data_IF_209890370894
#
_entry.id   IF_209890370894
#
_cell.length_a   1.000
_cell.length_b   1.000
_cell.length_c   1.000
_cell.angle_alpha   90.00
_cell.angle_beta   90.00
_cell.angle_gamma   90.00
#
_symmetry.space_group_name_H-M   'P 1'
#
loop_
_entity.id
_entity.type
_entity.pdbx_description
1 polymer ?
#
# COMPACT_ATOMS: atom_id res chain seq x y z
N UNK A 1 -6.03 -13.98 9.83
CA UNK A 1 -6.25 -12.53 10.17
C UNK A 1 -6.44 -11.69 8.69
N UNK A 2 -7.34 -10.80 9.43
CA UNK A 2 -7.88 -9.70 8.65
C UNK A 2 -6.80 -8.22 8.62
N UNK A 3 -6.15 -7.91 7.12
CA UNK A 3 -5.39 -7.28 6.68
C UNK A 3 -5.77 -6.30 6.24
N UNK A 4 -5.88 -4.70 6.45
CA UNK A 4 -5.43 -3.84 5.40
C UNK A 4 -4.29 -3.91 4.85
N UNK A 5 -4.53 -3.46 3.44
CA UNK A 5 -3.30 -3.69 2.74
C UNK A 5 -2.89 -2.58 2.30
N UNK A 6 -3.79 -1.00 2.78
CA UNK A 6 -3.49 0.06 2.27
C UNK A 6 -3.69 1.06 3.67
N UNK A 7 -2.66 1.59 4.23
CA UNK A 7 -2.74 2.76 5.34
C UNK A 7 -1.56 3.43 5.27
N UNK A 8 -1.65 4.94 5.90
CA UNK A 8 -1.22 6.46 6.03
C UNK A 8 -0.76 6.48 7.37
N UNK A 9 0.68 6.88 7.93
CA UNK A 9 0.40 7.36 9.03
C UNK A 9 0.85 9.20 8.75
N UNK A 10 0.71 10.00 9.68
CA UNK A 10 1.28 11.42 9.75
C UNK A 10 2.68 11.88 9.75
N UNK A 11 3.50 11.03 9.92
CA UNK A 11 4.87 11.48 10.44
C UNK A 11 5.73 11.07 8.56
N UNK A 12 4.97 10.79 7.58
CA UNK A 12 5.88 10.36 6.45
C UNK A 12 4.54 11.05 5.34
N UNK A 13 3.32 10.76 5.52
CA UNK A 13 1.84 11.00 4.56
C UNK A 13 1.54 12.16 5.10
N UNK A 14 1.97 13.30 4.62
CA UNK A 14 1.37 14.84 5.25
C UNK A 14 -0.08 15.01 5.03
N UNK A 15 -0.85 14.22 4.42
CA UNK A 15 -2.07 14.05 3.97
C UNK A 15 -2.83 13.03 4.89
N UNK A 16 -2.31 12.25 5.65
CA UNK A 16 -2.64 11.36 6.89
C UNK A 16 -3.17 12.47 8.33
N UNK A 17 -3.78 11.88 8.92
CA UNK A 17 -3.84 12.87 10.34
C UNK A 17 -3.88 12.05 11.47
N UNK A 18 -3.37 10.99 11.64
CA UNK A 18 -3.17 9.82 12.42
C UNK A 18 -1.77 9.74 12.64
N UNK A 19 -0.91 9.68 14.14
CA UNK A 19 -0.34 8.81 14.33
C UNK A 19 0.25 7.32 14.05
N UNK A 20 1.27 6.81 13.85
CA UNK A 20 1.43 5.37 14.47
C UNK A 20 0.46 4.89 15.81
N UNK A 21 0.70 5.12 16.84
CA UNK A 21 -0.45 5.00 17.62
C UNK A 21 -1.67 4.78 17.39
N UNK A 22 -2.64 5.74 16.69
CA UNK A 22 -3.88 6.27 16.58
C UNK A 22 -4.28 4.96 15.46
N UNK A 23 -3.53 5.21 14.39
CA UNK A 23 -3.46 4.26 13.79
C UNK A 23 -4.14 2.49 14.42
N UNK A 24 -3.07 2.01 15.47
CA UNK A 24 -2.94 1.26 15.57
C UNK A 24 -4.01 0.74 16.66
N UNK A 25 -4.46 2.03 17.67
CA UNK A 25 -5.95 1.70 18.27
C UNK A 25 -6.82 1.83 17.94
N UNK A 26 -6.73 2.30 16.14
CA UNK A 26 -7.82 1.98 15.25
C UNK A 26 -8.26 0.56 14.71
N UNK A 27 -7.07 0.07 14.59
CA UNK A 27 -7.29 -1.13 14.26
C UNK A 27 -7.60 -2.01 15.60
N UNK A 28 -7.72 -1.77 16.34
CA UNK A 28 -7.90 -2.50 17.83
C UNK A 28 -9.48 -2.53 17.93
N UNK A 29 -10.12 -1.16 17.57
CA UNK A 29 -11.14 -0.46 17.45
C UNK A 29 -11.87 -1.60 16.33
N UNK A 30 -11.53 -1.72 14.99
CA UNK A 30 -12.15 -2.28 14.25
C UNK A 30 -12.10 -3.65 14.14
N UNK A 31 -11.28 -4.27 14.79
CA UNK A 31 -10.71 -5.73 14.63
C UNK A 31 -10.57 -6.01 13.86
N UNK A 32 -9.21 -5.36 13.65
CA UNK A 32 -8.66 -5.99 11.61
C UNK A 32 -7.34 -6.17 12.72
N UNK A 33 -6.92 -7.32 12.37
CA UNK A 33 -5.91 -7.71 12.93
C UNK A 33 -4.31 -7.59 12.52
N UNK A 34 -4.08 -6.45 11.61
CA UNK A 34 -2.87 -5.78 10.76
C UNK A 34 -3.30 -4.81 9.71
N UNK A 35 -2.03 -4.36 9.73
CA UNK A 35 -1.60 -3.41 8.72
C UNK A 35 -0.91 -3.47 7.57
N UNK A 36 -0.86 -3.41 6.46
CA UNK A 36 0.51 -2.54 5.21
C UNK A 36 0.13 -1.09 5.04
N UNK A 37 1.47 -0.81 6.02
CA UNK A 37 2.16 0.36 6.04
C UNK A 37 2.45 0.59 4.57
N UNK A 38 1.58 1.52 4.08
CA UNK A 38 2.15 2.40 2.84
C UNK A 38 2.22 3.69 2.16
N UNK A 39 2.72 4.74 3.55
CA UNK A 39 3.21 5.66 3.19
C UNK A 39 3.56 6.24 2.49
N UNK A 40 3.28 7.60 1.94
CA UNK A 40 3.27 8.00 0.10
C UNK A 40 5.21 8.30 -0.09
N UNK A 41 5.27 7.72 -1.11
CA UNK A 41 6.80 8.20 -1.82
C UNK A 41 6.02 9.27 -2.84
N UNK A 42 6.59 10.18 -2.53
CA UNK A 42 6.17 11.30 -3.61
C UNK A 42 7.32 12.24 -3.60
N UNK A 43 7.48 12.94 -4.99
CA UNK A 43 8.60 13.39 -5.04
C UNK A 43 8.74 14.91 -4.39
N UNK A 44 7.56 15.84 -3.84
CA UNK A 44 7.11 16.66 -2.97
C UNK A 44 7.88 16.45 -1.64
N UNK A 45 8.09 15.24 -1.15
CA UNK A 45 8.48 14.89 -0.01
C UNK A 45 9.72 15.16 0.05
N UNK A 46 10.12 15.32 -1.14
CA UNK A 46 12.15 15.12 -0.91
C UNK A 46 12.50 16.18 -1.62
N UNK A 47 12.04 17.69 -2.46
CA UNK A 47 11.74 18.91 -2.22
C UNK A 47 13.11 19.56 -1.52
N UNK A 48 12.94 19.47 -0.40
CA UNK A 48 14.61 19.83 0.92
C UNK A 48 14.56 18.92 1.31
N UNK A 49 14.93 17.41 1.19
CA UNK A 49 15.72 17.13 1.53
C UNK A 49 16.42 15.97 0.88
N UNK A 50 17.31 15.05 0.86
CA UNK A 50 17.94 14.49 -0.24
C UNK A 50 17.26 12.83 -0.02
N UNK A 51 16.96 12.19 -1.02
CA UNK A 51 16.08 10.80 -0.90
C UNK A 51 16.65 9.99 -0.36
N UNK A 52 17.59 9.57 0.18
CA UNK A 52 17.90 8.42 1.22
C UNK A 52 17.80 8.76 2.32
N UNK A 53 17.89 10.28 2.68
CA UNK A 53 17.71 10.99 3.88
C UNK A 53 16.12 10.76 4.12
N UNK A 54 15.03 11.07 3.47
CA UNK A 54 13.91 10.77 2.97
C UNK A 54 13.75 8.86 3.38
N UNK A 55 14.17 8.63 2.82
CA UNK A 55 14.16 6.72 2.74
C UNK A 55 14.10 6.32 4.17
N UNK A 56 15.68 6.75 4.97
CA UNK A 56 15.61 6.64 6.40
C UNK A 56 14.36 7.22 7.52
N UNK A 57 14.44 8.47 7.20
CA UNK A 57 12.78 8.89 8.08
C UNK A 57 11.71 7.93 7.86
N UNK A 58 11.36 7.27 6.43
CA UNK A 58 10.59 6.42 6.37
C UNK A 58 10.37 4.89 6.94
N UNK A 59 11.93 4.35 6.88
CA UNK A 59 12.11 3.26 7.83
C UNK A 59 12.19 3.54 9.02
N UNK A 60 12.46 4.54 9.77
CA UNK A 60 12.53 5.36 11.18
C UNK A 60 10.88 4.93 12.17
N UNK A 61 10.14 5.81 11.04
CA UNK A 61 8.28 5.30 10.81
C UNK A 61 7.85 4.12 11.11
N UNK A 62 8.36 3.22 10.17
CA UNK A 62 7.45 2.14 9.69
C UNK A 62 8.15 0.93 11.32
N UNK A 63 9.38 1.26 11.58
CA UNK A 63 9.82 0.67 12.75
C UNK A 63 9.20 1.33 13.93
N UNK A 64 8.89 2.50 14.22
CA UNK A 64 8.03 3.03 15.43
C UNK A 64 6.69 2.37 15.19
N UNK A 65 6.09 2.23 13.91
CA UNK A 65 4.38 1.38 14.03
C UNK A 65 4.38 0.63 14.08
N UNK A 66 5.70 -0.59 13.70
CA UNK A 66 5.84 -2.15 13.78
C UNK A 66 6.05 -2.53 15.46
N UNK A 67 6.81 -1.29 16.43
CA UNK A 67 6.61 -1.50 17.76
C UNK A 67 5.49 -1.24 18.36
N UNK A 68 4.92 -0.17 17.76
CA UNK A 68 3.54 0.11 18.60
C UNK A 68 2.88 -0.89 18.30
N UNK A 69 2.66 -1.79 17.18
CA UNK A 69 2.26 -2.71 17.00
C UNK A 69 1.87 -3.96 17.70
N UNK A 70 3.32 -4.42 17.47
CA UNK A 70 4.21 -5.57 18.33
C UNK A 70 3.31 -5.41 19.52
N UNK A 71 3.26 -4.60 19.72
CA UNK A 71 2.75 -4.22 21.61
C UNK A 71 1.34 -4.06 21.97
N UNK A 72 0.55 -4.09 21.01
CA UNK A 72 -0.52 -4.30 20.92
C UNK A 72 -1.22 -5.08 19.87
N UNK A 73 -0.23 -6.48 19.08
CA UNK A 73 -0.74 -7.65 19.05
C UNK A 73 -1.39 -7.44 17.58
N UNK A 74 -1.42 -6.08 17.06
CA UNK A 74 -1.36 -5.93 15.45
C UNK A 74 0.02 -5.79 14.52
N UNK A 75 -0.20 -6.43 13.47
CA UNK A 75 0.69 -6.65 12.85
C UNK A 75 0.39 -5.78 11.94
N UNK A 76 2.10 -4.91 11.81
CA UNK A 76 2.29 -3.98 10.77
C UNK A 76 3.56 -4.76 9.80
N UNK A 77 3.21 -4.96 8.48
CA UNK A 77 3.90 -5.00 7.10
C UNK A 77 4.75 -4.12 6.41
N UNK A 78 5.45 -3.90 6.27
CA UNK A 78 6.20 -3.04 5.33
C UNK A 78 5.65 -2.84 3.70
N UNK A 79 5.28 -1.71 3.19
CA UNK A 79 4.62 -1.67 1.66
C UNK A 79 5.07 0.23 1.46
N UNK A 80 4.95 -0.06 0.55
CA UNK A 80 4.73 2.09 -0.09
C UNK A 80 4.04 2.23 -1.08
N UNK A 81 3.59 3.61 -1.41
CA UNK A 81 2.73 4.30 -2.65
C UNK A 81 3.50 5.11 -3.50
N UNK A 82 3.81 4.49 -4.02
CA UNK A 82 4.65 5.31 -5.39
C UNK A 82 3.25 6.17 -6.11
N UNK A 83 3.78 7.68 -5.99
CA UNK A 83 2.84 8.61 -6.90
C UNK A 83 3.78 8.65 -7.81
N UNK A 84 3.33 8.51 -9.25
CA UNK A 84 4.10 8.71 -10.18
C UNK A 84 4.40 10.41 -10.21
N UNK A 85 6.05 10.64 -10.52
CA UNK A 85 5.66 12.11 -11.11
C UNK A 85 5.18 12.39 -12.38
N UNK A 86 5.45 11.60 -13.85
CA UNK A 86 4.66 11.53 -15.09
C UNK A 86 3.18 11.75 -15.03
N UNK A 87 2.46 11.03 -14.16
CA UNK A 87 1.03 10.65 -14.41
C UNK A 87 0.54 11.41 -12.57
N UNK A 88 -0.07 12.36 -12.85
CA UNK A 88 -1.00 13.08 -11.79
C UNK A 88 -2.30 12.46 -11.45
N UNK A 89 -2.29 12.24 -10.40
CA UNK A 89 -3.61 11.08 -9.36
C UNK A 89 -3.72 10.00 -10.18
N UNK A 90 -2.04 8.96 -10.06
CA UNK A 90 -1.83 7.62 -10.71
C UNK A 90 -1.09 7.31 -9.61
N UNK A 91 -1.41 6.27 -8.53
CA UNK A 91 -0.48 6.02 -7.23
C UNK A 91 -0.22 4.46 -7.59
N UNK A 92 0.83 3.63 -7.15
CA UNK A 92 1.18 2.59 -7.12
C UNK A 92 1.61 1.85 -5.93
N UNK A 93 1.28 0.61 -5.35
CA UNK A 93 1.28 -0.26 -3.87
C UNK A 93 1.95 -0.82 -4.47
N UNK A 94 3.42 -0.97 -4.00
CA UNK A 94 4.58 -2.16 -4.00
C UNK A 94 4.57 -3.17 -2.76
N UNK A 95 4.58 -4.18 -3.08
CA UNK A 95 4.52 -5.27 -1.47
C UNK A 95 5.64 -6.09 -1.88
N UNK A 96 6.30 -6.23 -0.82
CA UNK A 96 7.31 -7.39 -1.08
C UNK A 96 8.59 -6.75 -0.95
N UNK A 97 8.44 -5.14 -0.61
CA UNK A 97 9.45 -4.78 -0.61
C UNK A 97 10.17 -4.46 0.72
N UNK A 98 11.67 -4.51 1.21
CA UNK A 98 11.88 -4.51 2.73
C UNK A 98 12.52 -2.57 3.05
N UNK A 99 12.95 -2.35 3.92
CA UNK A 99 13.52 -1.26 4.81
C UNK A 99 14.80 -0.98 4.04
N UNK A 100 15.26 -2.10 4.39
CA UNK A 100 16.78 -2.14 3.42
C UNK A 100 17.37 -2.12 2.25
N UNK A 101 15.54 -2.50 0.97
CA UNK A 101 15.60 -2.55 -0.36
C UNK A 101 15.18 -0.96 -0.75
N UNK A 102 14.52 -0.63 0.14
CA UNK A 102 13.86 0.91 0.00
C UNK A 102 15.19 2.26 -0.05
N UNK A 103 16.12 1.79 1.29
CA UNK A 103 17.69 2.53 1.23
C UNK A 103 18.23 2.44 0.27
N UNK A 104 18.25 1.24 -0.86
CA UNK A 104 19.34 1.12 -1.98
C UNK A 104 18.54 1.35 -3.68
N UNK A 105 17.33 1.98 -3.17
CA UNK A 105 16.28 1.94 -4.64
C UNK A 105 16.99 3.53 -5.19
N UNK A 106 16.31 3.77 -6.52
CA UNK A 106 16.60 4.76 -6.87
C UNK A 106 15.34 5.53 -6.31
N UNK A 107 14.88 7.17 -6.88
CA UNK A 107 14.26 7.74 -6.97
C UNK A 107 12.94 7.26 -7.19
N UNK A 108 11.99 6.37 -6.50
CA UNK A 108 11.09 5.28 -7.15
C UNK A 108 9.56 6.16 -7.45
N UNK A 109 9.62 7.13 -7.12
CA UNK A 109 8.54 8.15 -7.99
C UNK A 109 9.20 9.16 -9.66
N UNK A 110 9.91 9.08 -9.83
CA UNK A 110 10.67 9.50 -10.92
C UNK A 110 10.88 8.52 -12.03
N UNK A 111 10.68 6.87 -11.80
CA UNK A 111 10.21 5.51 -12.22
C UNK A 111 8.80 6.03 -13.08
N UNK A 112 8.90 5.42 -14.82
CA UNK A 112 7.90 5.20 -15.40
C UNK A 112 6.92 4.29 -15.12
N UNK A 113 6.21 3.73 -14.97
CA UNK A 113 4.81 2.16 -14.85
C UNK A 113 5.56 1.21 -15.33
N UNK A 114 6.17 1.25 -16.48
CA UNK A 114 7.01 -0.15 -16.60
C UNK A 114 8.27 0.14 -16.29
N UNK A 115 9.56 1.10 -16.09
CA UNK A 115 10.71 0.88 -15.04
C UNK A 115 10.23 0.70 -13.65
N UNK A 116 9.15 1.30 -13.24
CA UNK A 116 8.48 0.67 -11.87
C UNK A 116 8.42 -0.56 -11.84
N UNK A 117 7.58 -1.20 -12.71
CA UNK A 117 7.46 -2.75 -12.91
C UNK A 117 8.59 -3.71 -13.35
N UNK A 118 9.52 -3.42 -13.74
CA UNK A 118 10.78 -3.69 -14.18
C UNK A 118 11.54 -3.77 -12.61
N UNK A 119 12.07 -2.92 -12.59
CA UNK A 119 12.02 -2.58 -11.01
C UNK A 119 11.87 -3.65 -9.84
N UNK A 120 11.00 -3.58 -9.90
CA UNK A 120 9.94 -4.49 -8.69
C UNK A 120 9.80 -6.05 -9.12
N UNK A 121 9.90 -6.11 -10.76
CA UNK A 121 10.00 -7.90 -10.89
C UNK A 121 11.33 -8.25 -10.50
N UNK A 122 12.59 -7.40 -11.01
CA UNK A 122 14.13 -8.10 -10.75
C UNK A 122 14.23 -8.34 -9.50
N UNK A 123 13.83 -7.47 -8.30
CA UNK A 123 13.68 -7.62 -7.14
C UNK A 123 12.60 -8.68 -6.32
N UNK A 124 12.31 -8.95 -6.93
CA UNK A 124 11.04 -9.82 -6.50
C UNK A 124 9.73 -9.25 -5.39
N UNK A 125 9.21 -7.96 -6.07
CA UNK A 125 8.21 -7.08 -5.66
C UNK A 125 7.06 -7.13 -6.07
N UNK A 126 5.85 -6.68 -5.80
CA UNK A 126 4.67 -6.69 -6.64
C UNK A 126 4.44 -5.32 -6.95
N UNK A 127 4.11 -4.87 -7.97
CA UNK A 127 3.54 -3.81 -8.17
C UNK A 127 1.88 -3.91 -8.47
N UNK A 128 1.22 -3.20 -7.61
CA UNK A 128 -0.57 -2.88 -7.70
C UNK A 128 -0.69 -1.41 -8.03
N UNK A 129 -1.61 -0.91 -8.82
CA UNK A 129 -2.33 -0.15 -9.11
C UNK A 129 -3.25 0.32 -7.97
N UNK A 130 -3.13 1.43 -6.95
CA UNK A 130 -3.78 1.99 -6.43
C UNK A 130 -5.13 2.12 -6.48
N UNK A 131 -6.42 2.14 -5.86
CA UNK A 131 -7.81 2.94 -6.26
C UNK A 131 -8.08 3.18 -7.41
N UNK A 132 -7.66 2.39 -8.61
CA UNK A 132 -8.22 2.64 -9.83
C UNK A 132 -9.40 3.11 -10.19
N UNK A 133 -10.20 3.95 -10.96
CA UNK A 133 -11.11 4.40 -10.91
C UNK A 133 -11.84 5.56 -9.68
N UNK A 134 -10.57 6.44 -8.94
CA UNK A 134 -11.00 7.03 -7.56
C UNK A 134 -10.95 8.49 -8.52
N UNK A 135 -11.33 9.27 -8.29
CA UNK A 135 -11.19 11.13 -8.80
C UNK A 135 -10.71 11.21 -9.94
N UNK A 136 -11.38 10.49 -10.77
CA UNK A 136 -11.17 9.93 -11.95
C UNK A 136 -9.90 9.30 -12.93
N UNK A 137 -9.01 8.90 -11.98
CA UNK A 137 -7.89 7.68 -12.10
C UNK A 137 -8.57 6.68 -13.40
N UNK A 138 -7.70 6.87 -13.69
CA UNK A 138 -7.54 5.43 -15.01
C UNK A 138 -6.95 3.90 -15.12
N UNK A 139 -7.37 3.17 -15.35
CA UNK A 139 -6.52 1.66 -14.96
C UNK A 139 -5.11 1.53 -16.44
N UNK A 140 -4.28 1.52 -15.38
CA UNK A 140 -2.67 1.38 -16.38
C UNK A 140 -2.81 0.41 -17.21
N UNK A 141 -1.57 0.30 -17.82
CA UNK A 141 -1.40 -0.62 -18.84
C UNK A 141 -1.51 -1.85 -17.77
N UNK A 142 -2.11 -2.97 -18.42
CA UNK A 142 -2.16 -4.09 -17.12
C UNK A 142 -0.60 -4.60 -17.56
N UNK A 143 -0.40 -4.78 -18.53
CA UNK A 143 1.23 -5.85 -19.21
C UNK A 143 2.24 -5.48 -17.87
N UNK A 144 1.91 -4.03 -17.08
CA UNK A 144 3.36 -3.57 -16.45
C UNK A 144 2.79 -3.78 -14.89
N UNK A 145 1.65 -4.74 -14.52
CA UNK A 145 0.90 -4.55 -13.20
C UNK A 145 0.74 -6.04 -12.88
N UNK A 146 1.49 -6.46 -11.82
CA UNK A 146 0.88 -7.56 -11.13
C UNK A 146 -0.22 -8.15 -10.19
N UNK A 147 -1.11 -6.71 -10.53
CA UNK A 147 -2.33 -6.54 -9.48
C UNK A 147 -2.90 -5.44 -9.53
N UNK A 148 -4.38 -4.86 -8.99
CA UNK A 148 -4.92 -3.65 -8.79
C UNK A 148 -5.19 -3.85 -7.37
N UNK A 149 -5.71 -2.47 -6.37
CA UNK A 149 -6.23 -2.22 -5.31
C UNK A 149 -8.07 -2.27 -5.49
N UNK A 150 -8.73 -3.23 -4.71
CA UNK A 150 -10.38 -2.97 -4.28
C UNK A 150 -10.17 -1.91 -3.17
N UNK A 151 -10.48 -0.77 -3.21
CA UNK A 151 -10.29 0.34 -2.41
C UNK A 151 -11.68 0.25 -1.53
N UNK A 152 -11.60 0.04 0.07
CA UNK A 152 -13.01 -0.46 0.49
C UNK A 152 -13.58 1.23 1.24
N UNK A 153 -12.65 2.52 0.93
CA UNK A 153 -12.93 3.60 1.81
C UNK A 153 -14.07 4.07 1.35
N UNK A 154 -15.45 4.58 2.72
CA UNK A 154 -16.64 4.74 2.54
C UNK A 154 -17.29 5.64 1.14
N UNK A 155 -16.67 6.54 0.68
CA UNK A 155 -16.46 7.10 -0.08
C UNK A 155 -16.58 6.64 -1.39
N UNK A 156 -15.91 5.21 -1.79
CA UNK A 156 -15.89 4.81 -3.45
C UNK A 156 -17.42 3.83 -2.99
N UNK A 157 -17.79 4.50 -4.38
CA UNK A 157 -19.21 3.72 -5.18
C UNK A 157 -18.96 2.40 -5.31
N UNK A 158 -19.90 1.14 -5.06
CA UNK A 158 -20.09 -0.15 -5.35
C UNK A 158 -19.64 -0.40 -6.65
N UNK A 159 -20.30 0.65 -7.59
CA UNK A 159 -20.01 0.44 -8.94
C UNK A 159 -18.65 0.43 -9.51
N UNK A 160 -17.63 1.24 -8.79
CA UNK A 160 -15.77 0.91 -8.71
C UNK A 160 -15.08 -0.11 -8.71
N UNK A 161 -15.82 -0.87 -7.66
CA UNK A 161 -15.39 -2.42 -7.21
C UNK A 161 -15.80 -2.97 -8.26
N UNK A 162 -16.83 -2.56 -8.63
CA UNK A 162 -17.35 -3.89 -9.80
C UNK A 162 -16.52 -4.08 -11.00
N UNK A 163 -15.89 -2.68 -11.72
CA UNK A 163 -14.88 -2.13 -12.40
C UNK A 163 -13.60 -2.68 -12.36
N UNK A 164 -13.26 -2.78 -10.93
CA UNK A 164 -11.61 -3.12 -10.53
C UNK A 164 -11.91 -4.17 -10.44
N UNK A 165 -13.02 -5.24 -10.34
CA UNK A 165 -12.68 -6.59 -10.26
C UNK A 165 -12.89 -6.90 -11.86
N UNK A 166 -13.89 -6.84 -12.54
CA UNK A 166 -13.95 -6.63 -14.25
C UNK A 166 -12.58 -6.48 -14.91
N UNK A 167 -12.20 -5.30 -14.99
CA UNK A 167 -10.69 -5.10 -15.13
C UNK A 167 -9.62 -6.21 -14.39
N UNK A 168 -9.49 -6.87 -13.29
CA UNK A 168 -8.60 -7.72 -13.14
C UNK A 168 -8.63 -8.49 -13.66
N UNK A 169 -9.75 -9.25 -13.69
CA UNK A 169 -10.49 -10.38 -14.38
C UNK A 169 -9.79 -10.46 -15.93
N UNK A 170 -10.41 -9.44 -16.56
CA UNK A 170 -10.25 -9.93 -17.99
C UNK A 170 -8.78 -9.34 -18.07
N UNK A 171 -7.56 -8.85 -17.36
CA UNK A 171 -6.12 -8.84 -17.50
C UNK A 171 -5.57 -9.80 -17.20
N UNK A 172 -6.27 -10.94 -16.45
CA UNK A 172 -5.63 -11.75 -15.34
C UNK A 172 -4.74 -11.39 -14.15
N UNK A 173 -5.01 -10.16 -13.58
CA UNK A 173 -4.27 -9.50 -12.51
C UNK A 173 -5.25 -10.29 -11.35
N UNK A 174 -4.12 -9.84 -9.97
CA UNK A 174 -4.50 -9.94 -8.94
C UNK A 174 -4.93 -9.13 -8.43
N UNK A 175 -5.96 -9.40 -6.99
CA UNK A 175 -6.25 -8.06 -6.17
C UNK A 175 -5.73 -8.22 -4.96
N UNK A 176 -5.76 -6.74 -4.25
CA UNK A 176 -5.27 -6.35 -2.85
C UNK A 176 -6.86 -5.40 -2.40
N UNK A 177 -7.09 -5.62 -1.28
CA UNK A 177 -7.96 -4.62 -0.52
C UNK A 177 -7.21 -3.88 0.39
N UNK A 178 -7.38 -2.84 0.33
CA UNK A 178 -7.43 -1.50 1.24
C UNK A 178 -7.95 -0.75 1.74
N UNK A 179 -7.82 0.39 2.72
CA UNK A 179 -8.75 1.30 2.70
C UNK A 179 -8.30 2.68 2.75
N UNK A 180 -6.99 3.17 2.20
CA UNK A 180 -6.56 4.15 2.16
C UNK A 180 -6.52 5.22 3.21
N UNK A 181 -6.67 4.67 4.31
CA UNK A 181 -7.07 5.46 5.55
C UNK A 181 -6.28 6.68 5.98
N UNK A 182 -6.77 7.67 6.17
CA UNK A 182 -5.84 9.06 6.30
C UNK A 182 -6.34 9.93 7.46
N UNK A 183 -7.35 8.95 8.42
CA UNK A 183 -7.53 9.58 9.52
C UNK A 183 -8.76 10.02 9.42
N UNK A 184 -9.82 9.93 8.46
CA UNK A 184 -11.47 10.63 8.19
C UNK A 184 -12.19 9.95 9.59
N UNK A 185 -13.45 10.59 9.81
CA UNK A 185 -13.87 10.07 11.14
C UNK A 185 -14.35 8.84 11.14
N UNK A 186 -14.40 7.97 10.26
CA UNK A 186 -15.17 7.13 9.61
C UNK A 186 -14.27 5.87 8.73
N UNK A 187 -13.17 4.91 9.81
CA UNK A 187 -12.96 3.76 9.04
C UNK A 187 -13.60 2.38 9.08
N UNK A 188 -14.04 2.20 8.04
CA UNK A 188 -14.76 0.65 7.82
C UNK A 188 -13.78 -0.68 7.70
N UNK A 189 -14.37 -1.35 8.48
CA UNK A 189 -13.88 -2.62 8.82
C UNK A 189 -13.45 -3.30 7.15
N UNK A 190 -12.37 -2.72 6.68
CA UNK A 190 -11.60 -3.08 5.65
C UNK A 190 -10.50 -4.19 5.48
N UNK A 191 -10.16 -4.66 4.49
CA UNK A 191 -9.41 -5.50 4.25
C UNK A 191 -9.30 -6.82 3.41
N UNK A 192 -8.45 -7.69 3.61
CA UNK A 192 -8.30 -9.23 3.03
C UNK A 192 -8.09 -9.74 3.82
N UNK A 193 -8.68 -11.00 3.97
CA UNK A 193 -8.37 -12.28 4.63
C UNK A 193 -7.07 -12.90 4.25
N UNK A 194 -5.92 -13.16 5.22
CA UNK A 194 -4.85 -13.78 4.83
C UNK A 194 -4.63 -14.64 6.39
N UNK A 195 -3.66 -15.86 6.09
CA UNK A 195 -3.33 -17.01 6.93
C UNK A 195 -2.65 -16.46 8.09
N UNK A 196 -2.55 -16.96 9.23
CA UNK A 196 -1.97 -16.20 10.35
C UNK A 196 -0.63 -16.39 11.00
N UNK A 197 -0.14 -17.29 9.60
CA UNK A 197 1.27 -17.67 9.77
C UNK A 197 2.27 -16.78 9.06
N UNK A 198 1.31 -15.72 8.46
CA UNK A 198 2.16 -14.62 7.85
C UNK A 198 2.51 -13.56 8.62
N UNK A 199 3.81 -13.07 8.63
CA UNK A 199 4.60 -12.23 9.82
C UNK A 199 5.00 -10.91 9.09
N UNK A 200 5.29 -10.73 7.77
CA UNK A 200 5.82 -9.60 7.44
C UNK A 200 5.30 -9.31 6.18
N UNK A 201 5.85 -7.97 5.43
CA UNK A 201 6.03 -7.40 3.89
C UNK A 201 6.23 -9.33 2.66
N UNK A 202 7.21 -9.56 3.13
CA UNK A 202 7.47 -10.08 2.13
C UNK A 202 6.23 -11.52 1.98
N UNK A 203 6.70 -12.21 3.45
CA UNK A 203 5.57 -12.97 3.34
C UNK A 203 4.27 -13.16 2.98
N UNK A 204 3.66 -11.76 2.68
CA UNK A 204 2.43 -10.95 2.27
C UNK A 204 2.67 -10.98 0.86
N UNK A 205 3.49 -10.58 0.29
CA UNK A 205 3.95 -10.45 -1.26
C UNK A 205 3.65 -11.61 -1.87
N UNK A 206 4.56 -12.98 -1.57
CA UNK A 206 4.41 -14.03 -1.40
C UNK A 206 3.33 -14.82 -1.52
N UNK A 207 2.44 -14.21 -0.41
CA UNK A 207 0.88 -14.98 -0.29
C UNK A 207 0.11 -14.36 -1.63
N UNK A 208 0.57 -13.18 -2.04
CA UNK A 208 -0.30 -12.47 -3.02
C UNK A 208 0.25 -13.01 -4.69
N UNK A 209 1.34 -13.19 -4.72
CA UNK A 209 1.45 -14.37 -5.75
C UNK A 209 0.99 -15.49 -5.77
N UNK A 210 0.69 -15.91 -5.22
CA UNK A 210 0.25 -17.34 -5.02
C UNK A 210 -1.33 -17.62 -4.94
N UNK A 211 -2.01 -16.85 -4.80
CA UNK A 211 -3.10 -17.05 -4.37
C UNK A 211 -4.51 -16.01 -4.68
N UNK A 212 -5.48 -16.48 -5.36
CA UNK A 212 -6.87 -15.48 -6.09
C UNK A 212 -7.53 -15.20 -4.73
N UNK A 213 -7.96 -13.70 -4.44
CA UNK A 213 -8.42 -13.59 -3.32
C UNK A 213 -9.69 -14.09 -3.45
N UNK A 214 -10.17 -14.73 -2.75
CA UNK A 214 -11.71 -15.34 -2.19
C UNK A 214 -12.04 -13.66 -1.10
N UNK A 215 -12.91 -13.02 -1.72
CA UNK A 215 -13.44 -12.14 -0.37
C UNK A 215 -15.28 -12.73 -0.11
#
# INVERSE_FOLDING_TARGET
MLIDAHSHTSAISWCSRRTAEEIIAQCIYDKTDGIVLTNHCKKEYTDNIAYNVWCKQYNDEFFHAKSVGDKNGIKVFFGIEVTSAEMKNIDYLIYGITPEKLLLSPPLFDLTQRQLFEYCKDNGFLLYQAHPYRNGATPQSPKYLHGVEINCHPLYKTSEEKRVREFAEKNNLRLSCGADFHGDTYKPRCGMYIPDYINDGVEFAEYLKNHTLAF
#
